data_IF_551766557549
#
_entry.id   IF_551766557549
#
_cell.length_a   1.000
_cell.length_b   1.000
_cell.length_c   1.000
_cell.angle_alpha   90.00
_cell.angle_beta   90.00
_cell.angle_gamma   90.00
#
_symmetry.space_group_name_H-M   'P 1'
#
loop_
_entity.id
_entity.type
_entity.pdbx_description
1 polymer ?
#
# COMPACT_ATOMS: atom_id res chain seq x y z
N UNK A 1 8.45 22.32 16.03
CA UNK A 1 9.28 21.71 14.82
C UNK A 1 9.29 20.49 14.87
N UNK A 2 8.37 19.55 13.78
CA UNK A 2 8.31 17.89 13.61
C UNK A 2 9.41 17.73 13.35
N UNK A 3 10.27 17.06 14.62
CA UNK A 3 11.13 16.56 14.37
C UNK A 3 10.56 15.07 13.75
N UNK A 4 10.84 14.25 12.55
CA UNK A 4 10.79 12.60 12.10
C UNK A 4 10.60 11.63 13.53
N UNK A 5 10.16 10.83 13.81
CA UNK A 5 9.83 10.50 15.13
C UNK A 5 10.16 8.95 14.38
N UNK A 6 11.28 8.70 14.61
CA UNK A 6 12.18 7.37 14.85
C UNK A 6 12.03 6.50 15.23
N UNK A 7 11.45 6.77 17.14
CA UNK A 7 11.14 5.84 17.96
C UNK A 7 10.03 4.98 18.16
N UNK A 8 10.28 3.49 17.94
CA UNK A 8 9.20 2.86 17.61
C UNK A 8 8.88 1.88 16.65
N UNK A 9 9.37 2.71 15.54
CA UNK A 9 9.58 1.83 14.11
C UNK A 9 10.58 1.23 13.67
N UNK A 10 10.34 0.23 13.20
CA UNK A 10 10.77 -0.99 12.22
C UNK A 10 12.05 -0.16 10.91
N UNK A 11 13.10 -0.28 11.18
CA UNK A 11 13.89 0.56 10.46
C UNK A 11 13.61 0.50 8.54
N UNK A 12 12.41 -0.19 8.13
CA UNK A 12 12.12 -0.30 7.12
C UNK A 12 10.72 0.53 6.86
N UNK A 13 10.63 1.05 8.18
CA UNK A 13 9.46 1.60 8.31
C UNK A 13 9.65 3.35 8.16
N UNK A 14 10.70 3.52 8.31
CA UNK A 14 11.28 5.17 8.32
C UNK A 14 10.71 5.90 7.66
N UNK A 15 10.43 6.97 8.08
CA UNK A 15 10.17 8.19 7.32
C UNK A 15 11.06 8.50 6.21
N UNK A 16 12.23 8.54 5.79
CA UNK A 16 13.48 8.34 5.19
C UNK A 16 13.15 7.23 4.10
N UNK A 17 12.71 5.68 4.70
CA UNK A 17 12.54 4.82 3.64
C UNK A 17 11.48 5.14 2.51
N UNK A 18 10.50 5.63 3.48
CA UNK A 18 9.13 5.78 2.89
C UNK A 18 9.29 6.70 1.60
N UNK A 19 9.61 7.89 2.17
CA UNK A 19 10.03 8.67 0.53
C UNK A 19 10.67 8.41 -0.24
N UNK A 20 11.93 7.51 0.24
CA UNK A 20 12.58 7.00 -0.90
C UNK A 20 12.05 6.29 -2.11
N UNK A 21 11.41 5.22 -1.09
CA UNK A 21 10.19 4.33 -2.02
C UNK A 21 9.60 5.18 -2.85
N UNK A 22 8.76 5.95 -2.30
CA UNK A 22 7.96 6.83 -2.75
C UNK A 22 8.32 7.81 -4.28
N UNK A 23 9.96 8.42 -3.95
CA UNK A 23 10.31 8.70 -4.96
C UNK A 23 10.83 8.23 -5.95
N UNK A 24 11.32 6.69 -5.67
CA UNK A 24 11.56 5.50 -6.82
C UNK A 24 10.22 5.27 -7.44
N UNK A 25 9.22 5.23 -7.02
CA UNK A 25 7.91 4.90 -7.63
C UNK A 25 7.60 6.30 -8.74
N UNK A 26 7.29 7.52 -8.30
CA UNK A 26 7.01 8.42 -9.29
C UNK A 26 8.27 9.04 -10.27
N UNK A 27 9.44 8.67 -9.95
CA UNK A 27 10.31 8.64 -10.79
C UNK A 27 10.46 7.52 -11.83
N UNK A 28 9.98 6.45 -11.25
CA UNK A 28 10.19 4.92 -12.13
C UNK A 28 8.66 4.80 -13.14
N UNK A 29 7.46 6.01 -12.75
CA UNK A 29 5.98 6.14 -13.40
C UNK A 29 6.16 7.15 -13.85
N UNK A 30 5.87 7.51 -14.86
CA UNK A 30 5.20 8.50 -15.61
C UNK A 30 4.12 8.41 -15.85
N UNK A 31 2.73 9.35 -15.58
CA UNK A 31 1.54 9.05 -15.31
C UNK A 31 0.98 7.90 -14.43
N UNK A 32 1.65 7.84 -13.28
CA UNK A 32 1.12 7.13 -12.37
C UNK A 32 -0.20 7.02 -11.84
N UNK A 33 -0.97 7.92 -11.99
CA UNK A 33 -2.24 8.22 -11.77
C UNK A 33 -3.30 7.45 -13.26
N UNK A 34 -2.45 7.53 -14.53
CA UNK A 34 -2.99 7.31 -15.43
C UNK A 34 -3.07 5.32 -15.13
N UNK A 35 -2.09 5.19 -14.84
CA UNK A 35 -1.81 3.45 -14.93
C UNK A 35 -2.55 2.94 -13.96
N UNK A 36 -2.80 3.66 -12.85
CA UNK A 36 -3.32 3.15 -11.71
C UNK A 36 -4.73 2.68 -12.11
N UNK A 37 -5.61 3.72 -12.91
CA UNK A 37 -6.70 3.69 -13.55
C UNK A 37 -6.88 2.58 -14.33
N UNK A 38 -6.10 2.46 -15.34
CA UNK A 38 -5.82 1.54 -16.71
C UNK A 38 -5.59 0.01 -15.82
N UNK A 39 -5.14 -0.14 -14.72
CA UNK A 39 -4.76 -1.35 -13.91
C UNK A 39 -5.97 -2.45 -13.94
N UNK A 40 -5.87 -3.11 -14.57
CA UNK A 40 -7.38 -4.33 -14.55
C UNK A 40 -7.63 -4.75 -13.14
N UNK A 41 -6.74 -5.14 -12.70
CA UNK A 41 -7.09 -5.85 -11.25
C UNK A 41 -5.62 -5.67 -9.76
N UNK A 42 -6.03 -6.21 -9.28
CA UNK A 42 -5.64 -6.07 -7.82
C UNK A 42 -3.57 -6.25 -8.28
N UNK A 43 -3.12 -7.55 -9.06
CA UNK A 43 -2.21 -8.09 -9.44
C UNK A 43 -1.29 -6.64 -10.16
N UNK A 44 -1.73 -6.42 -11.58
CA UNK A 44 -1.40 -5.29 -11.84
C UNK A 44 -1.38 -4.55 -10.72
N UNK A 45 -2.10 -3.99 -10.05
CA UNK A 45 -1.48 -2.62 -9.15
C UNK A 45 -0.42 -3.29 -8.26
N UNK A 46 -0.41 -4.42 -7.89
CA UNK A 46 0.57 -4.79 -7.18
C UNK A 46 2.38 -4.80 -7.85
N UNK A 47 2.18 -5.06 -8.89
CA UNK A 47 3.43 -4.87 -9.82
C UNK A 47 3.59 -3.46 -9.77
N UNK A 48 2.38 -2.90 -10.45
CA UNK A 48 3.18 -0.83 -10.59
C UNK A 48 3.27 -0.61 -8.75
N UNK A 49 3.17 -0.85 -7.89
CA UNK A 49 3.72 -0.25 -6.75
C UNK A 49 4.73 -1.36 -6.44
N UNK A 50 5.46 -2.41 -6.75
CA UNK A 50 6.88 -3.01 -6.57
C UNK A 50 8.42 -2.36 -6.97
N UNK A 51 8.52 -1.86 -6.26
CA UNK A 51 10.08 -0.24 -6.22
C UNK A 51 10.70 -0.76 -4.76
N UNK A 52 12.03 -0.59 -5.57
CA UNK A 52 13.45 -0.90 -4.67
C UNK A 52 13.72 0.85 -4.72
N UNK A 53 13.99 1.44 -3.80
CA UNK A 53 14.94 2.75 -3.16
C UNK A 53 16.15 2.34 -4.57
N UNK A 54 17.04 3.70 -4.44
CA UNK A 54 18.64 3.75 -5.28
C UNK A 54 19.59 2.97 -4.22
N UNK A 55 20.97 3.10 -5.07
CA UNK A 55 21.74 1.89 -4.31
C UNK A 55 22.28 2.91 -2.83
N UNK A 56 22.01 4.38 -2.82
CA UNK A 56 22.42 4.98 -1.58
C UNK A 56 21.67 4.44 -0.73
N UNK A 57 20.42 4.72 -0.60
CA UNK A 57 19.46 3.53 0.34
C UNK A 57 19.29 2.37 0.94
N UNK A 58 20.26 1.23 -0.06
CA UNK A 58 20.65 -0.08 0.12
C UNK A 58 21.50 -0.52 1.61
N UNK A 59 22.36 0.70 1.99
CA UNK A 59 22.95 0.88 3.12
C UNK A 59 22.98 2.02 4.04
N UNK A 60 21.68 2.60 4.07
CA UNK A 60 21.16 3.89 4.75
C UNK A 60 19.47 3.67 5.48
N UNK A 61 19.60 3.87 6.23
CA UNK A 61 18.66 3.98 6.85
C UNK A 61 18.35 5.28 7.13
N UNK A 62 18.74 6.41 7.63
CA UNK A 62 18.91 7.75 7.41
C UNK A 62 19.75 8.13 6.80
N UNK A 63 20.17 9.75 6.68
CA UNK A 63 21.24 10.35 6.07
C UNK A 63 22.24 9.89 6.74
N UNK A 64 23.65 9.88 5.75
CA UNK A 64 24.50 10.16 6.24
C UNK A 64 25.02 9.13 7.81
N UNK A 65 24.01 7.99 8.05
CA UNK A 65 24.59 7.21 8.51
C UNK A 65 24.43 5.58 8.03
N UNK A 66 25.68 4.83 7.67
CA UNK A 66 25.81 3.41 7.34
C UNK A 66 25.30 2.20 8.05
N UNK A 67 24.83 1.49 7.45
CA UNK A 67 24.23 0.10 7.73
C UNK A 67 24.66 -1.04 7.44
N UNK A 68 24.23 -2.26 7.73
CA UNK A 68 24.86 -3.29 6.74
C UNK A 68 23.82 -3.30 5.55
N UNK A 69 24.20 -3.36 4.01
CA UNK A 69 23.52 -3.23 2.97
C UNK A 69 22.12 -4.43 2.96
N UNK A 70 21.01 -3.63 3.07
CA UNK A 70 19.85 -4.86 2.71
C UNK A 70 18.94 -3.98 1.27
N UNK A 71 19.14 -4.86 0.16
CA UNK A 71 17.90 -3.75 -0.50
C UNK A 71 15.95 -3.38 0.06
N UNK A 72 15.89 -2.28 -0.13
CA UNK A 72 14.84 -1.48 0.35
C UNK A 72 13.75 -1.42 -0.61
N UNK A 73 12.94 -2.42 -0.76
CA UNK A 73 11.76 -2.72 -1.38
C UNK A 73 10.44 -2.57 -0.95
N UNK A 74 9.70 -2.32 -1.15
CA UNK A 74 8.13 -2.19 -0.97
C UNK A 74 7.56 -3.49 -1.18
N UNK A 75 7.44 -4.07 0.73
CA UNK A 75 6.48 -5.38 0.41
C UNK A 75 5.63 -5.82 0.30
N UNK A 76 5.27 -6.57 -0.21
CA UNK A 76 3.47 -7.05 -0.58
C UNK A 76 2.05 -6.56 0.64
N UNK A 77 2.60 -6.81 1.90
CA UNK A 77 1.29 -6.09 2.74
C UNK A 77 1.33 -4.74 2.94
N UNK A 78 2.88 -3.80 2.73
CA UNK A 78 3.02 -2.27 2.66
C UNK A 78 2.18 -1.74 1.06
N UNK A 79 2.11 -2.66 0.08
CA UNK A 79 1.47 -2.66 -1.11
C UNK A 79 -0.25 -2.82 -0.62
N UNK A 80 -0.61 -3.60 -0.05
CA UNK A 80 -1.89 -4.14 0.04
C UNK A 80 -2.62 -2.84 1.20
N UNK A 81 -1.77 -2.39 1.66
CA UNK A 81 -2.09 -1.12 2.90
C UNK A 81 -2.25 0.27 2.11
N UNK A 82 -1.59 0.50 0.83
CA UNK A 82 -1.65 1.05 -0.33
C UNK A 82 -2.61 1.30 -0.70
N UNK A 83 -3.27 -0.27 -1.56
CA UNK A 83 -4.23 -0.39 -2.19
C UNK A 83 -5.35 -0.04 -1.40
N UNK A 84 -5.30 -0.87 -0.18
CA UNK A 84 -7.15 -0.61 0.81
C UNK A 84 -7.24 0.91 1.12
N UNK A 85 -6.10 1.85 1.55
CA UNK A 85 -6.44 2.72 2.05
C UNK A 85 -6.05 3.75 1.16
N UNK A 86 -5.65 3.83 0.00
CA UNK A 86 -5.57 4.80 -0.79
C UNK A 86 -5.97 4.67 -1.87
N UNK A 87 -6.00 3.76 -2.84
CA UNK A 87 -6.15 3.52 -3.99
C UNK A 87 -8.11 3.11 -4.43
N UNK A 88 -8.06 2.39 -3.49
CA UNK A 88 -9.27 1.60 -3.29
C UNK A 88 -10.78 2.75 -3.31
N UNK A 89 -10.45 3.49 -2.28
CA UNK A 89 -11.13 4.56 -1.56
C UNK A 89 -11.58 5.98 -2.66
N UNK A 90 -10.23 5.86 -3.49
CA UNK A 90 -10.05 6.73 -4.73
C UNK A 90 -10.58 6.15 -6.14
N UNK A 91 -10.78 4.97 -6.21
CA UNK A 91 -10.95 5.15 -7.03
C UNK A 91 -12.88 4.84 -7.35
N UNK A 92 -13.27 4.49 -6.32
CA UNK A 92 -14.02 4.37 -5.61
C UNK A 92 -14.97 6.38 -6.01
N UNK A 93 -14.24 7.01 -5.40
CA UNK A 93 -14.92 8.51 -5.46
C UNK A 93 -14.59 8.96 -6.81
N UNK A 94 -13.53 8.31 -7.79
CA UNK A 94 -13.43 8.79 -9.26
C UNK A 94 -14.20 8.24 -9.48
N UNK A 95 -15.55 7.16 -9.95
CA UNK A 95 -16.20 6.55 -10.34
C UNK A 95 -17.24 7.61 -10.10
N UNK A 96 -17.13 7.66 -8.52
CA UNK A 96 -18.46 8.42 -8.31
C UNK A 96 -18.86 9.94 -8.86
N UNK A 97 -18.00 10.41 -9.14
CA UNK A 97 -17.30 11.70 -9.31
C UNK A 97 -17.66 12.06 -11.44
N UNK A 98 -16.82 10.76 -11.88
CA UNK A 98 -17.54 10.80 -12.95
C UNK A 98 -18.40 10.42 -13.49
N UNK A 99 -19.45 9.77 -12.71
CA UNK A 99 -20.19 8.78 -12.86
C UNK A 99 -19.84 7.13 -13.83
N UNK A 100 -18.92 7.01 -13.87
CA UNK A 100 -18.45 5.93 -14.45
C UNK A 100 -18.45 5.00 -13.12
N UNK A 101 -19.91 4.34 -13.48
CA UNK A 101 -19.92 2.65 -12.02
C UNK A 101 -18.91 2.00 -12.29
N UNK A 102 -18.38 1.44 -13.61
CA UNK A 102 -17.21 0.23 -13.82
C UNK A 102 -15.83 0.40 -12.83
N UNK A 103 -15.81 2.01 -12.69
CA UNK A 103 -14.76 2.16 -11.25
C UNK A 103 -14.84 2.07 -10.26
N UNK A 104 -16.29 1.84 -9.88
CA UNK A 104 -16.82 1.61 -8.45
C UNK A 104 -16.67 0.28 -8.14
N UNK A 105 -17.31 -0.45 -9.28
CA UNK A 105 -17.08 -1.98 -9.16
C UNK A 105 -15.89 -2.09 -9.00
N UNK A 106 -15.32 -1.83 -9.85
CA UNK A 106 -13.82 -2.19 -10.34
C UNK A 106 -13.11 -1.93 -8.34
N UNK A 107 -13.36 -0.99 -8.10
CA UNK A 107 -12.83 -0.56 -6.47
C UNK A 107 -13.32 -1.70 -5.80
N UNK A 108 -14.15 -2.34 -5.48
CA UNK A 108 -15.01 -3.74 -4.80
C UNK A 108 -13.90 -4.97 -4.98
N UNK A 109 -14.09 -5.07 -6.85
CA UNK A 109 -13.26 -6.04 -7.31
C UNK A 109 -11.88 -6.55 -6.61
N UNK A 110 -11.08 -5.20 -6.38
CA UNK A 110 -9.88 -4.84 -5.86
C UNK A 110 -9.50 -5.60 -4.71
N UNK A 111 -10.66 -4.89 -3.88
CA UNK A 111 -10.69 -5.45 -2.60
C UNK A 111 -10.88 -7.05 -2.08
N UNK A 112 -11.75 -7.84 -3.09
CA UNK A 112 -11.82 -9.40 -3.13
C UNK A 112 -10.54 -9.95 -3.25
N UNK A 113 -9.81 -9.68 -4.07
CA UNK A 113 -8.70 -9.87 -4.56
C UNK A 113 -7.13 -9.61 -3.66
N UNK A 114 -7.19 -9.06 -2.77
CA UNK A 114 -6.56 -9.03 -1.85
C UNK A 114 -7.12 -9.58 -0.35
N UNK A 115 -5.56 -10.15 -0.25
CA UNK A 115 -5.69 -11.19 1.30
C UNK A 115 -6.20 -10.27 2.28
N UNK A 116 -6.98 -10.91 3.39
CA UNK A 116 -7.42 -10.04 4.35
C UNK A 116 -6.58 -9.75 5.34
N UNK A 117 -7.15 -8.37 5.79
CA UNK A 117 -6.05 -7.69 6.78
C UNK A 117 -6.05 -8.12 8.48
N UNK A 118 -4.58 -8.26 8.98
CA UNK A 118 -3.97 -8.48 9.68
C UNK A 118 -3.72 -7.94 10.86
N UNK A 119 -5.17 -7.34 11.64
CA UNK A 119 -5.12 -6.63 12.49
C UNK A 119 -5.81 -6.76 13.35
N UNK A 120 -5.67 -6.49 14.81
CA UNK A 120 -6.47 -6.74 16.38
C UNK A 120 -8.14 -7.22 16.16
N UNK A 121 -8.54 -6.12 15.47
CA UNK A 121 -10.24 -6.36 15.21
C UNK A 121 -10.63 -7.35 14.92
N UNK A 122 -9.70 -7.60 13.21
CA UNK A 122 -10.22 -9.17 12.28
C UNK A 122 -9.89 -9.97 13.36
N UNK A 123 -8.78 -10.32 13.70
CA UNK A 123 -8.31 -11.08 15.05
C UNK A 123 -9.54 -11.79 16.58
N UNK A 124 -10.13 -10.73 16.12
CA UNK A 124 -11.07 -10.75 17.53
C UNK A 124 -12.10 -11.53 16.93
N UNK A 125 -12.92 -10.75 16.01
CA UNK A 125 -13.77 -11.90 15.16
C UNK A 125 -13.81 -12.80 14.36
N UNK A 126 -12.43 -13.06 14.20
CA UNK A 126 -11.86 -14.61 13.92
C UNK A 126 -11.79 -15.66 14.68
N UNK A 127 -11.28 -15.40 16.20
CA UNK A 127 -12.10 -15.82 17.85
C UNK A 127 -13.41 -16.34 17.96
N UNK A 128 -14.37 -15.15 16.89
CA UNK A 128 -16.00 -15.98 17.49
C UNK A 128 -16.47 -16.60 16.19
N UNK A 129 -14.85 -16.52 15.25
CA UNK A 129 -15.82 -18.07 14.76
C UNK A 129 -15.71 -17.27 13.37
N UNK A 130 -15.74 -15.83 13.33
CA UNK A 130 -16.09 -15.29 11.69
C UNK A 130 -14.81 -15.21 10.97
N UNK A 131 -14.61 -15.82 9.95
CA UNK A 131 -13.44 -15.71 9.10
C UNK A 131 -13.82 -14.91 7.83
N UNK A 132 -12.66 -13.73 7.66
CA UNK A 132 -12.24 -12.84 6.38
C UNK A 132 -11.81 -13.51 5.44
N UNK A 133 -12.11 -13.77 4.11
CA UNK A 133 -11.27 -14.61 2.62
C UNK A 133 -10.61 -13.24 2.38
N UNK A 134 -11.02 -12.48 2.22
CA UNK A 134 -10.15 -11.35 1.74
C UNK A 134 -10.45 -9.90 2.38
N UNK A 135 -9.74 -8.62 1.63
CA UNK A 135 -9.89 -7.00 2.07
C UNK A 135 -11.11 -7.08 2.52
N UNK A 136 -12.60 -7.21 1.14
CA UNK A 136 -13.39 -6.45 1.22
C UNK A 136 -14.23 -6.89 2.29
N UNK A 137 -14.15 -8.40 3.07
CA UNK A 137 -14.69 -8.77 4.14
C UNK A 137 -13.95 -7.86 5.86
N UNK A 138 -12.90 -7.93 5.70
CA UNK A 138 -11.86 -7.18 6.62
C UNK A 138 -12.68 -6.00 6.69
N UNK A 139 -12.81 -5.44 5.66
CA UNK A 139 -13.26 -3.81 5.55
C UNK A 139 -14.37 -3.86 6.13
N UNK A 140 -15.70 -4.64 5.81
CA UNK A 140 -16.80 -4.68 6.10
C UNK A 140 -16.96 -5.13 7.65
N UNK A 141 -16.16 -5.65 8.21
CA UNK A 141 -15.87 -5.95 9.92
C UNK A 141 -15.09 -4.92 10.56
N UNK A 142 -14.97 -3.31 10.22
CA UNK A 142 -14.19 -2.52 10.52
C UNK A 142 -14.81 -0.93 10.37
N UNK A 143 -15.92 -0.89 9.72
CA UNK A 143 -16.13 -0.03 9.26
C UNK A 143 -17.83 -0.19 9.22
#
# INVERSE_FOLDING_TARGET
GHLWKFLRLRPSNFPTIRIAQFGSLIHKTSGLFSKIIQAGNAKELLELFRVSTSPYWENHYVFNKQSKPKEKKLGDQAIHYILINTVVPFLFVYGKIKKLDDFKEKSLDILDQIPPESNSIVKKWEKLGIKAENAFYTQALLQ
#
